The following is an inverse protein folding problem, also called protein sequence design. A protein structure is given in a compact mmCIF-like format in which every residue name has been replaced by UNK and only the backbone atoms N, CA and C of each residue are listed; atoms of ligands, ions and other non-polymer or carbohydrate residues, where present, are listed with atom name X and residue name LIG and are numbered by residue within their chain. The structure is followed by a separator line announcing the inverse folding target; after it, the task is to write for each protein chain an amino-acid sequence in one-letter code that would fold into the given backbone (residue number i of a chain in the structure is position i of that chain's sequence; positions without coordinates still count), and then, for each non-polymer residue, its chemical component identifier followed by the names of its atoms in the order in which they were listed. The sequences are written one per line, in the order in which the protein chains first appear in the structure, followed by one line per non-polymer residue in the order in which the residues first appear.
data_IF_991146437985
#
_entry.id   IF_991146437985
#
_cell.length_a   1.000
_cell.length_b   1.000
_cell.length_c   1.000
_cell.angle_alpha   90.00
_cell.angle_beta   90.00
_cell.angle_gamma   90.00
#
_symmetry.space_group_name_H-M   'P 1'
#
loop_
_entity.id
_entity.type
_entity.pdbx_description
1 polymer ?
#
# COMPACT_ATOMS: atom_id res chain seq x y z
N UNK A 1 44.48 4.91 -0.82
CA UNK A 1 43.27 5.36 -1.40
C UNK A 1 42.86 6.10 -0.55
N UNK A 2 42.62 7.34 -0.32
CA UNK A 2 42.12 7.96 0.85
C UNK A 2 40.29 7.86 1.35
N UNK A 3 40.90 7.27 2.58
CA UNK A 3 39.60 6.88 3.24
C UNK A 3 38.39 8.44 3.84
N UNK A 4 37.17 8.36 3.92
CA UNK A 4 36.42 9.74 3.84
C UNK A 4 35.14 8.75 5.11
N UNK A 5 34.83 9.59 5.86
CA UNK A 5 33.96 9.57 6.72
C UNK A 5 32.79 9.23 5.90
N UNK A 6 31.89 8.92 6.52
CA UNK A 6 30.42 8.07 5.65
C UNK A 6 29.82 9.74 5.55
N UNK A 7 29.47 10.09 6.50
CA UNK A 7 28.43 11.28 6.75
C UNK A 7 29.06 12.63 5.79
N UNK A 8 30.88 12.41 5.34
CA UNK A 8 30.91 13.62 4.48
C UNK A 8 30.62 12.63 2.92
N UNK A 9 31.04 11.86 3.01
CA UNK A 9 31.16 10.41 1.12
C UNK A 9 29.88 11.39 1.22
N UNK A 10 28.52 10.89 1.78
CA UNK A 10 27.44 10.89 1.05
C UNK A 10 26.83 12.91 0.57
N UNK A 11 27.51 13.34 1.15
CA UNK A 11 26.88 14.68 0.98
C UNK A 11 27.99 14.98 -0.43
N UNK A 12 29.38 14.90 -0.30
CA UNK A 12 30.21 15.09 -1.54
C UNK A 12 29.45 14.60 -2.70
N UNK A 13 28.93 13.11 -2.70
CA UNK A 13 28.30 12.80 -4.16
C UNK A 13 26.99 13.23 -4.23
N UNK A 14 26.36 14.08 -3.29
CA UNK A 14 25.25 14.72 -3.49
C UNK A 14 23.74 13.41 -3.13
N UNK A 15 24.38 13.00 -2.01
CA UNK A 15 23.39 12.07 -1.77
C UNK A 15 22.77 12.20 -0.47
N UNK A 16 23.48 13.43 0.22
CA UNK A 16 22.35 14.38 1.08
C UNK A 16 22.73 15.53 0.95
N UNK A 17 21.66 16.93 1.19
CA UNK A 17 22.11 18.09 1.31
C UNK A 17 22.95 18.87 2.71
N UNK A 18 23.09 17.35 3.67
CA UNK A 18 23.74 18.60 4.74
C UNK A 18 24.68 16.83 5.30
N UNK A 19 25.59 17.46 6.07
CA UNK A 19 26.46 16.30 6.87
C UNK A 19 25.70 15.72 8.17
N UNK A 20 24.35 16.85 8.98
CA UNK A 20 23.05 16.56 9.74
C UNK A 20 22.41 15.80 9.13
N UNK A 21 21.43 15.74 8.42
CA UNK A 21 20.90 14.80 7.70
C UNK A 21 21.49 13.71 7.18
N UNK A 22 22.88 13.14 6.25
CA UNK A 22 23.54 12.05 6.47
C UNK A 22 23.58 11.58 7.65
N UNK A 23 24.19 12.29 9.05
CA UNK A 23 24.34 11.54 10.32
C UNK A 23 23.13 11.09 10.90
N UNK A 24 21.81 11.66 10.03
CA UNK A 24 20.40 10.94 10.43
C UNK A 24 20.72 10.10 10.04
N UNK A 25 20.48 9.78 8.95
CA UNK A 25 19.91 8.82 8.18
C UNK A 25 20.72 7.65 8.47
N UNK A 26 22.20 7.64 8.22
CA UNK A 26 22.96 6.80 8.95
C UNK A 26 22.57 6.34 10.11
N UNK A 27 22.40 6.95 11.51
CA UNK A 27 22.00 6.56 12.30
C UNK A 27 20.29 5.62 12.49
N UNK A 28 19.93 6.39 11.74
CA UNK A 28 18.55 5.74 11.53
C UNK A 28 18.46 4.05 10.67
N UNK A 29 19.81 3.75 10.73
CA UNK A 29 20.23 2.40 9.17
C UNK A 29 19.64 2.93 7.84
N UNK A 30 19.78 3.91 7.30
CA UNK A 30 18.94 4.57 5.97
C UNK A 30 19.95 4.36 5.22
N UNK A 31 21.11 3.94 5.48
CA UNK A 31 22.39 4.72 4.41
C UNK A 31 23.53 3.07 4.59
N UNK A 32 23.26 2.38 3.17
CA UNK A 32 24.06 0.83 2.93
C UNK A 32 25.62 1.48 2.30
N UNK A 33 26.48 0.35 2.41
CA UNK A 33 27.73 0.68 2.27
C UNK A 33 28.03 -0.83 1.63
N UNK A 34 28.32 -1.15 0.31
CA UNK A 34 28.16 -2.30 -0.44
C UNK A 34 27.41 -3.06 0.18
N UNK A 35 25.98 -2.91 0.29
CA UNK A 35 24.73 -3.45 0.64
C UNK A 35 25.15 -3.82 2.35
N UNK A 36 25.60 -3.65 3.08
CA UNK A 36 25.96 -3.42 4.10
C UNK A 36 25.10 -2.23 5.05
N UNK A 37 24.25 -2.75 5.98
CA UNK A 37 23.49 -1.28 6.66
C UNK A 37 24.81 -0.54 7.77
N UNK A 38 24.86 0.70 7.61
CA UNK A 38 25.93 1.32 8.35
C UNK A 38 25.39 2.38 9.56
N UNK A 39 25.42 2.28 10.72
CA UNK A 39 24.53 3.02 12.00
C UNK A 39 26.06 4.45 12.19
N UNK A 40 27.61 4.00 11.87
CA UNK A 40 28.10 5.10 12.78
C UNK A 40 28.82 5.59 11.65
N UNK A 41 28.30 7.35 11.93
CA UNK A 41 28.71 8.45 10.78
C UNK A 41 30.25 8.36 10.28
N UNK A 42 30.55 8.42 11.48
CA UNK A 42 32.87 8.69 11.38
C UNK A 42 33.29 7.53 11.23
N UNK A 43 32.51 6.18 10.37
CA UNK A 43 33.17 5.12 9.97
C UNK A 43 33.88 6.04 8.50
N UNK A 44 34.99 5.28 8.40
CA UNK A 44 35.69 5.92 7.02
C UNK A 44 35.86 4.86 5.67
N UNK A 45 35.27 4.93 4.61
CA UNK A 45 35.42 3.98 3.82
C UNK A 45 35.73 4.76 2.36
N UNK A 46 36.36 4.02 1.62
CA UNK A 46 37.14 4.61 0.39
C UNK A 46 36.05 5.13 -0.46
N UNK A 47 36.63 6.42 -1.53
CA UNK A 47 36.25 7.02 -2.36
C UNK A 47 35.01 6.36 -3.30
N UNK A 48 35.07 4.98 -3.43
CA UNK A 48 34.16 4.61 -4.56
C UNK A 48 33.90 3.61 -4.39
N UNK A 49 33.57 3.00 -2.75
CA UNK A 49 32.49 2.19 -2.38
C UNK A 49 30.98 2.49 -2.99
N UNK A 50 30.01 1.58 -3.00
CA UNK A 50 28.66 1.65 -3.54
C UNK A 50 28.26 2.41 -2.16
N UNK A 51 27.55 3.31 -2.68
CA UNK A 51 26.68 3.73 -1.28
C UNK A 51 25.14 4.11 -2.04
N UNK A 52 24.58 3.33 -1.13
CA UNK A 52 23.04 3.49 -1.11
C UNK A 52 22.44 4.11 0.17
N UNK A 53 21.54 5.18 -0.13
CA UNK A 53 20.61 5.87 1.04
C UNK A 53 19.20 5.24 0.56
N UNK A 54 18.74 5.02 1.04
CA UNK A 54 17.15 4.61 1.65
C UNK A 54 15.95 5.61 0.89
N UNK A 55 15.88 6.32 -0.49
CA UNK A 55 14.19 6.89 -0.67
C UNK A 55 13.56 6.98 0.36
N UNK A 56 13.27 7.97 0.42
CA UNK A 56 12.32 8.75 1.68
C UNK A 56 11.07 8.67 0.64
N UNK A 57 10.14 8.01 1.04
CA UNK A 57 8.73 7.95 0.78
C UNK A 57 8.68 9.07 -0.01
N UNK A 58 7.89 9.74 -1.07
CA UNK A 58 6.93 10.98 -1.45
C UNK A 58 5.95 10.78 -0.40
N UNK A 59 5.66 9.92 0.02
CA UNK A 59 4.12 9.68 0.90
C UNK A 59 4.51 9.79 2.75
N UNK A 60 3.61 10.39 3.50
CA UNK A 60 3.68 10.54 4.94
C UNK A 60 3.73 8.80 5.30
N UNK A 61 3.92 7.52 4.51
CA UNK A 61 4.11 6.88 4.72
C UNK A 61 4.66 5.38 3.42
N UNK A 62 5.49 4.52 3.68
CA UNK A 62 5.61 3.73 2.68
C UNK A 62 4.64 2.76 2.12
N UNK A 63 3.33 2.83 3.16
CA UNK A 63 2.17 2.82 1.88
C UNK A 63 1.33 3.74 0.70
N UNK A 64 2.30 4.22 0.96
CA UNK A 64 1.35 5.49 -0.39
C UNK A 64 2.25 4.79 -1.68
N UNK A 65 3.88 4.16 -1.96
CA UNK A 65 4.40 3.61 -2.92
C UNK A 65 3.05 2.51 -3.59
N UNK A 66 2.79 1.59 -2.54
CA UNK A 66 1.64 0.18 -3.15
C UNK A 66 1.15 0.97 -4.01
N UNK A 67 -0.25 2.36 -3.27
CA UNK A 67 -1.06 2.62 -3.72
C UNK A 67 -0.54 3.60 -5.65
N UNK A 68 0.82 3.95 -5.11
CA UNK A 68 1.62 4.85 -6.39
C UNK A 68 1.38 3.74 -7.47
N UNK A 69 2.28 2.48 -6.91
CA UNK A 69 2.48 1.19 -7.75
C UNK A 69 0.68 1.13 -8.82
N UNK A 70 0.22 1.04 -8.13
CA UNK A 70 -1.60 0.33 -8.54
C UNK A 70 -1.82 1.86 -9.53
N UNK A 71 -1.30 3.01 -9.25
CA UNK A 71 -1.93 3.96 -10.18
C UNK A 71 -1.04 3.95 -11.01
N UNK A 72 0.30 3.60 -11.26
CA UNK A 72 0.71 3.72 -12.65
C UNK A 72 0.75 2.50 -13.69
N UNK A 73 0.19 1.41 -13.02
CA UNK A 73 -0.10 0.31 -13.23
C UNK A 73 -1.50 -0.46 -13.84
N UNK A 74 -2.48 0.50 -13.30
CA UNK A 74 -3.83 0.93 -13.97
C UNK A 74 -4.37 1.82 -14.43
N UNK A 75 -5.06 2.02 -15.51
CA UNK A 75 -5.83 3.21 -15.68
C UNK A 75 -6.89 3.76 -14.86
N UNK A 76 -6.58 3.92 -13.42
CA UNK A 76 -7.41 4.78 -12.95
C UNK A 76 -7.11 5.97 -12.39
N UNK A 77 -8.23 7.15 -12.41
CA UNK A 77 -7.88 8.73 -12.36
C UNK A 77 -8.43 8.92 -11.10
N UNK A 78 -7.48 9.28 -10.20
CA UNK A 78 -8.08 10.03 -8.88
C UNK A 78 -8.74 11.41 -9.06
N UNK A 79 -8.19 11.98 -9.97
CA UNK A 79 -8.01 13.84 -9.95
C UNK A 79 -9.88 14.10 -10.11
N UNK A 80 -9.68 14.73 -9.10
CA UNK A 80 -11.42 15.28 -8.52
C UNK A 80 -12.59 14.51 -8.43
N UNK A 81 -11.55 13.08 -7.77
CA UNK A 81 -12.88 12.27 -7.98
C UNK A 81 -12.69 12.15 -5.95
N UNK A 82 -13.66 11.50 -5.21
CA UNK A 82 -13.90 11.31 -4.05
C UNK A 82 -13.68 9.92 -3.73
N UNK A 83 -12.83 9.82 -2.82
CA UNK A 83 -12.22 8.45 -2.49
C UNK A 83 -12.59 8.17 -1.27
N UNK A 84 -12.30 6.57 -0.52
CA UNK A 84 -11.77 6.43 0.79
C UNK A 84 -11.47 5.73 0.57
N UNK A 85 -10.66 5.59 2.00
CA UNK A 85 -9.41 5.32 2.75
C UNK A 85 -9.82 4.25 3.71
N UNK A 86 -10.01 2.58 3.34
CA UNK A 86 -10.61 1.86 4.00
C UNK A 86 -9.31 1.56 4.99
N UNK A 87 -8.86 1.67 6.09
CA UNK A 87 -7.17 1.64 6.91
C UNK A 87 -6.62 2.29 6.85
N UNK A 88 -6.94 3.34 6.89
CA UNK A 88 -5.83 4.93 6.41
C UNK A 88 -4.49 4.59 7.33
N UNK A 89 -4.92 4.20 8.62
CA UNK A 89 -3.81 3.89 9.22
C UNK A 89 -2.75 5.31 9.43
N UNK A 90 -1.16 5.28 9.30
CA UNK A 90 -0.67 6.99 8.78
C UNK A 90 -0.66 7.70 8.09
N UNK A 91 -1.85 7.12 6.57
CA UNK A 91 -2.08 8.10 6.10
C UNK A 91 -1.23 8.09 4.28
N UNK A 92 -0.40 6.87 4.54
CA UNK A 92 -0.17 6.29 2.91
C UNK A 92 -0.48 6.62 1.63
N UNK A 93 -1.77 5.97 1.98
CA UNK A 93 -2.57 5.71 0.54
C UNK A 93 -3.72 7.33 0.43
N UNK A 94 -3.38 7.50 0.93
CA UNK A 94 -4.93 8.80 1.23
C UNK A 94 -4.08 9.95 0.74
N UNK A 95 -2.98 10.31 1.41
CA UNK A 95 -1.73 11.38 0.77
C UNK A 95 -1.38 10.81 -0.85
N UNK A 96 -1.17 9.26 -0.85
CA UNK A 96 -1.44 9.27 -2.78
C UNK A 96 -2.28 9.41 -3.36
N UNK A 97 -3.38 9.33 -3.10
CA UNK A 97 -4.45 10.10 -3.32
C UNK A 97 -4.66 11.44 -3.59
N UNK A 98 -3.94 12.34 -2.67
CA UNK A 98 -4.34 13.42 -3.11
C UNK A 98 -3.86 14.46 -3.62
N UNK A 99 -2.29 13.87 -3.48
CA UNK A 99 -0.82 14.04 -4.72
C UNK A 99 -1.18 13.58 -5.81
N UNK A 100 -2.25 12.79 -6.30
CA UNK A 100 -2.66 12.12 -7.33
C UNK A 100 -4.30 13.08 -8.12
N UNK A 101 -4.55 14.39 -6.90
CA UNK A 101 -5.49 14.64 -7.15
C UNK A 101 -7.21 14.58 -6.64
N UNK A 102 -7.06 14.00 -6.14
CA UNK A 102 -8.35 13.96 -5.31
C UNK A 102 -9.05 14.84 -4.87
N UNK A 103 -9.94 14.97 -5.03
CA UNK A 103 -11.18 16.28 -4.10
C UNK A 103 -10.81 16.10 -3.09
N UNK A 104 -11.50 14.63 -2.48
CA UNK A 104 -11.80 15.01 -0.78
C UNK A 104 -11.65 12.82 -1.00
N UNK A 105 -10.78 12.74 0.54
CA UNK A 105 -10.93 10.93 0.93
C UNK A 105 -11.54 11.24 2.55
N UNK A 106 -11.87 10.23 2.19
CA UNK A 106 -12.91 10.06 3.70
C UNK A 106 -11.79 8.38 4.24
N UNK A 107 -10.84 8.80 5.20
CA UNK A 107 -10.30 8.30 6.03
C UNK A 107 -10.52 7.29 6.99
N UNK A 108 -10.77 6.22 6.91
CA UNK A 108 -11.76 4.97 7.93
C UNK A 108 -10.53 4.17 9.03
N UNK A 109 -10.04 4.21 9.92
CA UNK A 109 -9.44 3.58 10.99
C UNK A 109 -10.01 2.97 11.87
N UNK A 110 -10.06 1.39 12.43
CA UNK A 110 -10.04 1.36 13.94
C UNK A 110 -9.05 1.90 15.09
N UNK A 111 -7.96 2.39 14.60
CA UNK A 111 -6.82 2.92 15.42
C UNK A 111 -7.71 4.60 15.81
N UNK A 112 -6.65 5.00 16.65
CA UNK A 112 -6.79 6.28 17.35
C UNK A 112 -5.21 6.79 17.05
N UNK A 113 -5.25 8.34 16.84
CA UNK A 113 -4.04 9.07 16.54
C UNK A 113 -2.89 8.58 15.85
N UNK A 114 -3.17 8.40 15.01
CA UNK A 114 -2.06 7.11 13.69
C UNK A 114 -2.22 8.24 12.87
N UNK A 115 -3.18 9.17 12.28
CA UNK A 115 -2.81 9.72 10.72
C UNK A 115 -1.89 10.67 11.07
N UNK A 116 -0.83 11.07 10.53
CA UNK A 116 0.18 12.01 9.66
C UNK A 116 -0.51 13.43 10.00
N UNK A 117 0.35 14.39 10.94
CA UNK A 117 -0.22 15.46 10.86
C UNK A 117 -0.49 15.87 9.76
N UNK A 118 0.27 16.53 8.99
CA UNK A 118 -0.31 17.30 7.75
C UNK A 118 -1.48 16.51 7.32
N UNK A 119 -2.09 15.32 6.96
CA UNK A 119 -3.09 15.12 6.55
C UNK A 119 -3.98 15.01 7.48
N UNK A 120 -4.22 15.11 8.65
CA UNK A 120 -5.38 15.46 10.00
C UNK A 120 -5.79 17.06 9.72
N UNK A 121 -4.74 17.82 9.39
CA UNK A 121 -5.14 19.32 8.93
C UNK A 121 -5.50 19.66 8.03
N UNK A 122 -5.65 18.69 6.72
CA UNK A 122 -6.12 19.02 5.20
C UNK A 122 -7.22 18.79 4.76
N UNK A 123 -7.83 19.85 4.76
CA UNK A 123 -9.42 20.03 4.92
C UNK A 123 -9.91 19.48 3.44
N UNK A 124 -9.59 18.44 2.59
CA UNK A 124 -9.82 17.47 1.66
C UNK A 124 -10.22 16.14 2.14
N UNK A 125 -9.44 16.23 3.79
CA UNK A 125 -9.27 14.55 4.23
C UNK A 125 -10.48 14.55 5.53
N UNK A 126 -11.25 13.91 5.27
CA UNK A 126 -12.59 13.75 6.42
C UNK A 126 -12.00 12.56 7.15
N UNK A 127 -12.16 12.79 8.20
CA UNK A 127 -11.01 11.48 9.22
C UNK A 127 -12.33 10.91 9.95
N UNK A 128 -12.30 9.44 10.31
CA UNK A 128 -13.22 8.63 10.98
C UNK A 128 -12.33 7.35 11.53
N UNK A 129 -11.80 8.10 12.61
CA UNK A 129 -10.97 7.05 13.77
C UNK A 129 -11.95 6.12 14.77
N UNK A 130 -11.52 5.38 15.43
CA UNK A 130 -12.37 4.30 16.30
C UNK A 130 -13.37 3.67 15.50
N UNK A 131 -13.48 4.07 14.04
CA UNK A 131 -14.72 3.22 13.59
C UNK A 131 -14.40 1.46 12.25
N UNK A 132 -15.07 0.63 12.84
CA UNK A 132 -15.21 -0.28 11.86
C UNK A 132 -15.47 -0.43 11.01
N UNK A 133 -14.97 -0.29 9.91
CA UNK A 133 -15.43 -0.16 8.59
C UNK A 133 -16.32 -1.45 8.36
N UNK A 134 -16.37 -2.71 8.85
CA UNK A 134 -17.69 -4.33 8.60
C UNK A 134 -18.82 -3.68 8.64
N UNK A 135 -19.08 -2.93 9.63
CA UNK A 135 -19.95 -2.33 10.34
C UNK A 135 -20.31 -0.34 10.22
N UNK A 136 -19.92 -0.26 9.59
CA UNK A 136 -20.35 0.96 9.14
C UNK A 136 -21.03 1.29 7.64
N UNK A 137 -22.34 1.93 8.07
CA UNK A 137 -23.86 2.23 6.91
C UNK A 137 -22.90 3.66 6.26
N UNK A 138 -23.48 3.74 5.05
CA UNK A 138 -23.70 5.46 4.44
C UNK A 138 -24.09 6.32 5.31
N UNK A 139 -25.44 6.04 6.23
CA UNK A 139 -26.18 6.87 6.92
C UNK A 139 -24.99 6.83 8.42
N UNK A 140 -24.44 6.27 8.64
CA UNK A 140 -23.28 6.54 9.83
C UNK A 140 -22.15 7.34 9.36
N UNK A 141 -21.72 7.76 8.12
CA UNK A 141 -20.74 8.14 7.42
C UNK A 141 -20.98 9.63 6.80
N UNK A 142 -21.91 9.71 6.06
CA UNK A 142 -22.32 10.57 5.40
C UNK A 142 -23.78 11.55 5.70
N UNK A 143 -23.17 12.78 5.68
CA UNK A 143 -24.59 13.87 5.94
C UNK A 143 -25.49 13.71 4.53
N UNK A 144 -26.71 13.84 4.31
CA UNK A 144 -27.77 14.54 3.26
C UNK A 144 -26.73 15.26 1.96
N UNK A 145 -26.01 15.91 2.79
CA UNK A 145 -25.00 17.10 1.59
C UNK A 145 -23.79 16.80 0.84
N UNK A 146 -23.15 15.49 1.98
CA UNK A 146 -22.21 15.42 1.42
C UNK A 146 -21.97 14.19 0.31
N UNK A 147 -20.97 14.54 -0.47
CA UNK A 147 -20.88 13.77 -1.85
C UNK A 147 -20.12 12.67 -1.20
N UNK A 148 -20.77 11.46 -2.07
CA UNK A 148 -20.42 10.77 -1.35
C UNK A 148 -18.55 9.91 -2.96
N UNK A 149 -18.02 8.81 -2.26
CA UNK A 149 -17.03 8.11 -2.82
C UNK A 149 -17.33 7.69 -3.92
N UNK A 150 -16.71 7.42 -5.10
CA UNK A 150 -16.73 6.51 -6.13
C UNK A 150 -15.60 5.71 -6.39
N UNK A 151 -14.76 6.02 -5.26
CA UNK A 151 -13.11 5.31 -5.98
C UNK A 151 -13.18 5.25 -4.18
N UNK A 152 -12.53 3.54 -3.76
CA UNK A 152 -12.06 2.92 -2.72
C UNK A 152 -10.68 2.60 -2.74
N UNK A 153 -9.84 2.68 -1.62
CA UNK A 153 -8.76 1.99 -1.95
C UNK A 153 -8.64 1.16 0.27
N UNK A 154 -7.90 0.33 0.06
CA UNK A 154 -8.37 -1.06 0.90
C UNK A 154 -6.53 -1.54 1.31
N UNK A 155 -6.21 -0.91 2.74
CA UNK A 155 -5.39 -1.20 3.27
C UNK A 155 -5.27 -1.72 4.85
N UNK A 156 -6.08 -2.78 5.11
CA UNK A 156 -6.75 -3.32 6.33
C UNK A 156 -5.57 -4.64 7.18
N UNK A 157 -5.57 -4.74 8.33
CA UNK A 157 -4.80 -5.68 8.82
C UNK A 157 -5.81 -6.45 9.84
N UNK A 158 -5.51 -7.41 10.01
CA UNK A 158 -6.03 -8.62 11.30
C UNK A 158 -7.22 -9.23 10.74
N UNK A 159 -7.79 -9.03 9.62
CA UNK A 159 -9.33 -8.84 8.97
C UNK A 159 -9.31 -9.26 7.61
N UNK A 160 -10.07 -10.27 6.60
CA UNK A 160 -9.98 -10.72 5.82
C UNK A 160 -10.94 -9.54 4.72
N UNK A 161 -10.73 -9.31 3.57
CA UNK A 161 -10.97 -8.37 2.56
C UNK A 161 -12.52 -8.79 2.39
N UNK A 162 -12.66 -10.18 2.14
CA UNK A 162 -14.40 -10.93 2.29
C UNK A 162 -15.17 -10.40 3.16
N UNK A 163 -14.96 -10.05 4.65
CA UNK A 163 -15.63 -9.54 5.47
C UNK A 163 -15.84 -8.13 5.37
N UNK A 164 -15.01 -7.21 4.95
CA UNK A 164 -15.42 -5.77 4.49
C UNK A 164 -16.20 -5.49 3.01
N UNK A 165 -15.36 -5.93 2.15
CA UNK A 165 -16.26 -5.72 0.72
C UNK A 165 -17.55 -5.16 0.37
N UNK A 166 -19.06 -6.15 1.19
CA UNK A 166 -20.10 -5.61 1.32
C UNK A 166 -20.33 -4.40 2.34
N UNK A 167 -19.48 -4.00 3.22
CA UNK A 167 -19.44 -2.36 3.40
C UNK A 167 -19.08 -1.39 2.58
N UNK A 168 -17.53 -1.86 2.08
CA UNK A 168 -17.49 -1.33 1.27
C UNK A 168 -18.30 -1.01 -0.38
N UNK A 169 -18.67 -1.86 -0.59
CA UNK A 169 -19.61 -1.52 -2.08
C UNK A 169 -21.49 -0.56 -1.35
N UNK A 170 -21.51 -1.06 -0.76
CA UNK A 170 -22.59 -0.29 0.50
C UNK A 170 -22.14 1.61 0.15
N UNK A 171 -20.92 1.77 0.51
CA UNK A 171 -20.24 3.35 1.02
C UNK A 171 -19.77 3.60 -0.21
N UNK A 172 -19.39 2.98 -0.72
CA UNK A 172 -19.31 3.98 -2.74
C UNK A 172 -20.51 3.88 -3.67
N UNK A 173 -20.55 5.13 -4.22
CA UNK A 173 -21.57 5.33 -5.35
C UNK A 173 -20.76 4.88 -6.76
N UNK A 174 -22.01 4.72 -7.75
CA UNK A 174 -21.14 4.05 -9.64
C UNK A 174 -20.83 5.53 -9.75
N UNK A 175 -20.26 5.34 -10.52
CA UNK A 175 -19.04 4.11 -11.06
C UNK A 175 -18.46 3.65 -9.75
N UNK A 176 -18.80 2.75 -9.59
CA UNK A 176 -17.50 2.31 -8.10
C UNK A 176 -16.57 1.27 -9.01
N UNK A 177 -15.21 2.07 -8.33
CA UNK A 177 -13.70 1.47 -8.45
C UNK A 177 -13.31 1.22 -7.41
N UNK A 178 -12.62 0.45 -6.94
CA UNK A 178 -11.78 -0.03 -5.53
C UNK A 178 -10.07 -0.54 -6.35
N UNK A 179 -9.44 -0.56 -5.15
CA UNK A 179 -7.84 -1.00 -5.70
C UNK A 179 -7.96 -1.67 -3.89
N UNK A 180 -7.94 -3.27 -3.91
CA UNK A 180 -7.62 -3.76 -2.51
C UNK A 180 -6.79 -4.24 -2.83
N UNK A 181 -5.69 -3.97 -1.24
CA UNK A 181 -4.49 -4.67 -0.96
C UNK A 181 -4.45 -6.06 -0.27
N UNK A 182 -4.69 -7.60 -1.01
CA UNK A 182 -4.53 -8.54 -0.41
C UNK A 182 -3.64 -9.03 0.06
N UNK A 183 -3.91 -9.35 0.98
CA UNK A 183 -2.62 -9.88 2.12
C UNK A 183 -2.91 -11.51 2.71
N UNK A 184 -2.03 -12.38 1.83
CA UNK A 184 -2.48 -13.61 2.03
C UNK A 184 -2.50 -14.17 3.34
N UNK A 185 -1.60 -13.57 4.46
CA UNK A 185 -1.53 -13.95 6.06
C UNK A 185 -2.45 -13.88 6.51
N UNK A 186 -3.71 -12.76 5.74
CA UNK A 186 -5.14 -12.85 6.79
C UNK A 186 -6.41 -12.80 6.01
N UNK A 187 -6.20 -13.65 4.83
CA UNK A 187 -6.76 -14.70 4.03
C UNK A 187 -6.78 -16.18 4.13
N UNK A 188 -5.61 -16.46 4.22
CA UNK A 188 -5.65 -17.70 4.20
C UNK A 188 -6.01 -18.48 5.97
N UNK A 189 -6.46 -19.52 6.33
CA UNK A 189 -6.56 -20.02 7.08
C UNK A 189 -5.85 -20.24 8.08
N UNK A 190 -5.59 -19.94 9.81
CA UNK A 190 -4.19 -20.28 10.75
C UNK A 190 -3.44 -21.55 10.18
N UNK A 191 -3.59 -22.45 9.33
CA UNK A 191 -3.10 -23.51 9.29
C UNK A 191 -1.89 -23.54 8.26
N UNK A 192 -2.23 -22.60 7.31
CA UNK A 192 -1.75 -21.88 6.11
C UNK A 192 -0.65 -20.88 6.63
N UNK A 193 -0.65 -20.37 7.22
CA UNK A 193 0.23 -19.30 7.71
C UNK A 193 1.55 -19.97 8.36
N UNK A 194 2.87 -19.71 7.80
CA UNK A 194 4.01 -20.51 8.11
C UNK A 194 4.69 -19.69 9.44
N UNK A 195 5.92 -20.11 9.22
CA UNK A 195 6.86 -19.43 10.78
C UNK A 195 6.78 -17.93 10.46
N UNK A 196 6.60 -17.41 11.83
CA UNK A 196 6.33 -15.88 11.91
C UNK A 196 5.58 -14.91 10.89
N UNK A 197 4.29 -15.71 11.02
CA UNK A 197 3.58 -15.36 10.24
C UNK A 197 3.54 -15.04 8.61
N UNK A 198 3.55 -15.81 7.87
CA UNK A 198 4.20 -15.70 6.46
C UNK A 198 3.82 -16.90 5.73
N UNK A 199 3.41 -16.46 4.82
CA UNK A 199 2.60 -17.42 3.88
C UNK A 199 3.65 -17.48 2.80
N UNK A 200 4.30 -18.77 2.13
CA UNK A 200 5.59 -18.58 1.56
C UNK A 200 5.28 -19.87 0.29
N UNK A 201 4.30 -20.15 0.34
CA UNK A 201 3.37 -21.40 -0.72
C UNK A 201 2.82 -20.55 -1.75
N UNK A 202 3.35 -20.37 -2.65
CA UNK A 202 2.66 -19.95 -4.13
C UNK A 202 1.11 -19.49 -4.05
N UNK A 203 0.53 -21.47 -4.24
CA UNK A 203 -0.68 -22.06 -4.22
C UNK A 203 -1.36 -21.29 -3.23
N UNK A 204 -1.05 -21.38 -1.88
CA UNK A 204 -1.90 -20.48 -0.65
C UNK A 204 -1.93 -19.02 -0.99
N UNK A 205 -0.57 -18.41 -1.85
CA UNK A 205 -1.00 -16.88 -2.16
C UNK A 205 -2.19 -17.21 -2.79
N UNK A 206 -2.49 -17.60 -4.22
CA UNK A 206 -3.44 -17.93 -5.24
C UNK A 206 -4.48 -17.82 -4.59
N UNK A 207 -5.09 -19.05 -3.75
CA UNK A 207 -5.96 -19.33 -2.97
C UNK A 207 -6.41 -18.36 -2.56
N UNK A 208 -5.71 -17.38 -1.64
CA UNK A 208 -5.77 -16.22 -1.01
C UNK A 208 -6.35 -15.09 -1.84
N UNK A 209 -5.90 -14.87 -2.77
CA UNK A 209 -7.01 -13.87 -4.01
C UNK A 209 -8.17 -14.18 -4.70
N UNK A 210 -7.78 -15.43 -4.92
CA UNK A 210 -9.08 -16.18 -5.62
C UNK A 210 -9.92 -16.15 -5.02
N UNK A 211 -10.23 -16.46 -3.34
CA UNK A 211 -11.04 -16.13 -2.53
C UNK A 211 -11.81 -14.94 -2.06
N UNK A 212 -10.52 -13.98 -2.29
CA UNK A 212 -11.25 -12.00 -2.45
C UNK A 212 -12.32 -12.00 -3.80
N UNK A 213 -11.37 -12.62 -4.91
CA UNK A 213 -12.34 -12.53 -5.88
C UNK A 213 -13.46 -12.74 -5.84
N UNK A 214 -13.21 -14.59 -5.70
CA UNK A 214 -14.71 -14.96 -5.46
C UNK A 214 -15.78 -14.47 -4.74
N UNK A 215 -15.43 -13.56 -3.40
CA UNK A 215 -16.04 -13.06 -2.54
C UNK A 215 -16.82 -11.80 -3.33
N UNK A 216 -16.12 -10.86 -4.01
CA UNK A 216 -16.64 -9.96 -4.26
C UNK A 216 -17.60 -10.09 -5.83
N UNK A 217 -17.35 -10.96 -6.59
CA UNK A 217 -18.47 -11.36 -8.06
C UNK A 217 -19.81 -11.15 -7.29
N UNK A 218 -20.16 -11.77 -6.11
CA UNK A 218 -21.65 -11.51 -5.91
C UNK A 218 -22.19 -9.94 -5.35
N UNK A 219 -21.13 -9.22 -5.52
CA UNK A 219 -21.12 -7.92 -4.43
C UNK A 219 -21.94 -7.29 -5.83
N UNK A 220 -21.74 -7.75 -7.61
CA UNK A 220 -21.14 -6.84 -8.36
C UNK A 220 -20.14 -6.45 -8.67
N UNK A 221 -19.05 -6.37 -7.90
CA UNK A 221 -17.71 -6.28 -8.62
C UNK A 221 -17.19 -6.90 -9.97
N UNK A 222 -16.54 -6.39 -10.44
CA UNK A 222 -15.83 -6.78 -12.04
C UNK A 222 -14.31 -7.14 -11.69
N UNK A 223 -13.19 -7.89 -12.18
CA UNK A 223 -12.14 -7.97 -12.58
C UNK A 223 -11.11 -6.97 -13.25
N UNK A 224 -10.64 -6.56 -12.92
CA UNK A 224 -10.06 -5.41 -14.21
C UNK A 224 -8.55 -5.58 -13.79
N UNK A 225 -7.41 -5.85 -13.11
CA UNK A 225 -6.22 -5.78 -12.97
C UNK A 225 -5.58 -6.59 -11.60
N UNK A 226 -4.76 -6.65 -11.49
CA UNK A 226 -3.43 -7.64 -10.17
C UNK A 226 -2.12 -7.61 -10.74
N UNK A 227 -1.53 -6.99 -9.63
CA UNK A 227 0.02 -6.57 -9.33
C UNK A 227 0.01 -7.12 -7.71
N UNK A 228 1.49 -7.46 -7.50
CA UNK A 228 1.98 -7.20 -6.41
C UNK A 228 2.26 -5.78 -5.82
N UNK A 229 2.15 -5.73 -4.76
CA UNK A 229 3.12 -5.01 -3.95
C UNK A 229 4.38 -4.65 -4.40
N UNK A 230 5.10 -3.59 -4.67
CA UNK A 230 6.89 -3.55 -4.34
C UNK A 230 7.19 -3.39 -3.28
N UNK A 231 6.46 -3.23 -2.21
CA UNK A 231 7.01 -3.57 -1.01
C UNK A 231 6.00 -4.67 -0.18
N UNK A 232 7.43 -5.86 0.25
CA UNK A 232 6.86 -7.02 1.17
C UNK A 232 6.28 -6.16 2.21
N UNK A 233 5.66 -7.06 3.02
CA UNK A 233 4.62 -6.47 4.43
C UNK A 233 5.81 -6.73 5.24
N UNK A 234 5.26 -6.10 6.63
CA UNK A 234 6.17 -6.01 7.69
C UNK A 234 6.70 -7.60 8.23
N UNK A 235 6.47 -8.52 8.19
CA UNK A 235 7.40 -9.70 8.50
C UNK A 235 7.44 -10.34 7.05
N UNK A 236 7.67 -9.71 6.12
CA UNK A 236 8.22 -10.77 4.23
C UNK A 236 7.21 -11.14 3.59
N UNK A 237 6.02 -11.00 4.10
CA UNK A 237 4.57 -11.37 3.13
C UNK A 237 4.75 -10.46 1.58
N UNK A 238 4.74 -11.43 1.07
CA UNK A 238 4.25 -10.67 -0.51
C UNK A 238 2.72 -10.11 -0.36
N UNK A 239 2.50 -9.07 -0.61
CA UNK A 239 1.12 -8.45 -0.97
C UNK A 239 0.58 -8.12 -2.29
N UNK A 240 -0.65 -8.11 -2.57
CA UNK A 240 -1.05 -8.05 -3.54
C UNK A 240 -1.57 -6.71 -4.16
N UNK A 241 -1.82 -6.04 -5.68
CA UNK A 241 -3.02 -5.43 -5.57
C UNK A 241 -4.07 -5.52 -6.42
N UNK A 242 -5.34 -5.71 -6.09
CA UNK A 242 -6.14 -5.90 -6.90
C UNK A 242 -7.24 -4.82 -7.08
N UNK A 243 -7.59 -4.63 -8.89
CA UNK A 243 -7.93 -3.65 -9.11
C UNK A 243 -9.91 -4.17 -9.79
N UNK A 244 -10.24 -3.98 -8.61
CA UNK A 244 -11.84 -4.10 -9.59
C UNK A 244 -13.17 -2.74 -9.45
N UNK A 245 -14.09 -2.99 -10.83
CA UNK A 245 -14.91 -2.05 -10.53
C UNK A 245 -16.32 -2.89 -10.73
N UNK A 246 -17.44 -1.84 -11.04
CA UNK A 246 -18.95 -2.24 -11.28
C UNK A 246 -18.96 -2.38 -12.63
N UNK A 247 -18.36 -1.91 -13.23
CA UNK A 247 -18.27 -2.12 -15.07
C UNK A 247 -17.43 -3.01 -15.67
N UNK A 248 -17.32 -3.69 -16.44
CA UNK A 248 -15.87 -4.66 -16.94
C UNK A 248 -15.37 -3.26 -18.12
N UNK A 249 -14.32 -3.47 -18.34
CA UNK A 249 -13.61 -2.93 -19.25
C UNK A 249 -14.05 -3.09 -20.70
N UNK A 250 -13.50 -2.16 -20.83
CA UNK A 250 -13.76 -2.40 -22.93
C UNK A 250 -12.09 -2.45 -23.32
N UNK A 251 -11.64 -3.47 -24.01
CA UNK A 251 -11.89 -4.65 -23.66
C UNK A 251 -11.90 -5.31 -22.11
N UNK A 252 -12.70 -6.21 -21.87
CA UNK A 252 -12.70 -7.56 -20.49
C UNK A 252 -11.38 -7.56 -20.32
N UNK A 253 -10.97 -7.27 -19.13
CA UNK A 253 -9.59 -8.31 -18.27
C UNK A 253 -9.74 -9.61 -18.35
N UNK A 254 -9.17 -10.64 -18.86
CA UNK A 254 -9.60 -11.94 -18.56
C UNK A 254 -9.38 -11.92 -17.02
N UNK A 255 -10.39 -12.80 -16.32
CA UNK A 255 -10.52 -13.21 -14.76
C UNK A 255 -8.81 -14.48 -14.95
N UNK A 256 -8.30 -14.01 -14.03
CA UNK A 256 -6.86 -15.52 -14.01
C UNK A 256 -7.85 -16.18 -13.55
N UNK A 257 -6.90 -17.91 -13.97
CA UNK A 257 -7.24 -18.62 -13.43
C UNK A 257 -6.31 -18.84 -12.17
N UNK A 258 -6.58 -20.43 -11.13
CA UNK A 258 -5.70 -20.44 -10.25
C UNK A 258 -4.02 -20.83 -10.46
N UNK A 259 -4.16 -21.17 -11.95
CA UNK A 259 -2.70 -21.25 -12.49
C UNK A 259 -2.04 -20.29 -12.83
N UNK A 260 -2.69 -19.11 -13.72
CA UNK A 260 -2.41 -17.53 -13.54
C UNK A 260 -2.12 -17.33 -12.37
N UNK A 261 -2.89 -16.99 -11.02
CA UNK A 261 -2.44 -16.53 -10.03
C UNK A 261 -1.44 -17.38 -9.22
N UNK A 262 -0.74 -18.52 -9.10
CA UNK A 262 0.29 -19.18 -8.95
C UNK A 262 1.36 -18.68 -9.70
N UNK A 263 1.30 -18.20 -10.75
CA UNK A 263 2.25 -18.30 -12.00
C UNK A 263 2.84 -16.66 -11.06
N UNK A 264 1.66 -15.90 -11.20
CA UNK A 264 1.89 -14.63 -10.54
C UNK A 264 2.35 -14.20 -9.35
N UNK A 265 2.44 -15.27 -8.53
CA UNK A 265 3.06 -15.14 -7.09
C UNK A 265 4.38 -15.82 -6.87
N UNK A 266 4.51 -16.51 -8.30
CA UNK A 266 6.06 -17.28 -8.01
C UNK A 266 6.88 -15.88 -8.81
N UNK A 267 6.23 -15.01 -9.57
CA UNK A 267 6.72 -13.82 -10.12
C UNK A 267 7.09 -12.95 -9.28
N UNK A 268 5.53 -12.75 -8.63
CA UNK A 268 6.54 -11.46 -7.72
C UNK A 268 7.35 -11.83 -5.87
N UNK A 269 7.59 -12.97 -6.55
CA UNK A 269 8.61 -13.58 -5.46
C UNK A 269 10.02 -13.28 -5.88
N UNK A 270 10.34 -14.29 -7.39
CA UNK A 270 11.65 -13.62 -7.84
C UNK A 270 12.11 -12.48 -8.06
N UNK A 271 10.77 -11.33 -8.53
CA UNK A 271 10.91 -10.11 -8.28
C UNK A 271 11.31 -9.41 -7.40
N UNK A 272 10.69 -9.55 -6.22
CA UNK A 272 10.98 -9.14 -5.06
C UNK A 272 12.23 -9.83 -4.19
N UNK A 273 12.99 -10.96 -4.64
CA UNK A 273 14.40 -11.39 -4.18
C UNK A 273 13.93 -12.39 -3.05
N UNK A 274 12.60 -12.70 -2.71
CA UNK A 274 12.34 -13.54 -1.67
C UNK A 274 12.59 -15.35 -1.88
#
# INVERSE_FOLDING_TARGET
MAKQRLDALLVERGLCESRQQAQRLIRAGEVQVNHAIVDKPGTAFAEDVELLVKARSPYVSRGGEKLAKALAEFPIEPKGRIALDGGISTGGFTDCLLQAGAEQVYGIDVGYGQVAWPLRQDPRVILRERTNLRHLTPDQLYGEQDSRPDLGVMDVSFISLTKVLPALWALLVPPREVVLLVKPQFEVGRDRVGKKGVVRDPGDQADAIASVLASAQPLGWVYQGLTWSPLLGPAGNIEYLLWLSQTEADPPAPVPDLEDLKTLAINARLSLGN
#
